data_IF_229334598399
#
_entry.id   IF_229334598399
#
_cell.length_a   1.000
_cell.length_b   1.000
_cell.length_c   1.000
_cell.angle_alpha   90.00
_cell.angle_beta   90.00
_cell.angle_gamma   90.00
#
_symmetry.space_group_name_H-M   'P 1'
#
loop_
_entity.id
_entity.type
_entity.pdbx_description
1 polymer ?
#
# COMPACT_ATOMS: atom_id res chain seq x y z
N UNK A 1 -28.50 10.02 7.18
CA UNK A 1 -27.96 10.70 5.74
C UNK A 1 -26.22 10.27 6.32
N UNK A 2 -25.54 9.16 6.87
CA UNK A 2 -23.98 8.90 7.27
C UNK A 2 -23.40 8.50 7.23
N UNK A 3 -23.18 7.44 5.93
CA UNK A 3 -22.78 6.09 5.19
C UNK A 3 -21.23 6.92 4.16
N UNK A 4 -21.66 7.72 3.60
CA UNK A 4 -20.79 8.34 2.42
C UNK A 4 -19.38 8.82 3.08
N UNK A 5 -19.84 10.15 4.33
CA UNK A 5 -18.63 10.93 4.62
C UNK A 5 -17.48 9.90 5.49
N UNK A 6 -18.09 8.89 6.37
CA UNK A 6 -17.09 8.18 7.40
C UNK A 6 -16.13 6.93 6.43
N UNK A 7 -16.64 6.66 5.32
CA UNK A 7 -15.42 6.19 4.42
C UNK A 7 -14.67 6.79 3.70
N UNK A 8 -14.86 8.09 3.41
CA UNK A 8 -13.83 9.13 2.75
C UNK A 8 -13.15 9.34 3.92
N UNK A 9 -13.18 9.81 4.99
CA UNK A 9 -12.51 9.86 5.98
C UNK A 9 -11.45 8.72 6.57
N UNK A 10 -12.02 7.14 5.98
CA UNK A 10 -10.98 6.31 6.81
C UNK A 10 -9.66 6.21 5.45
N UNK A 11 -10.49 6.37 4.36
CA UNK A 11 -9.66 6.39 2.82
C UNK A 11 -8.48 7.66 3.16
N UNK A 12 -8.93 8.43 3.64
CA UNK A 12 -7.92 10.17 3.71
C UNK A 12 -6.85 9.60 4.78
N UNK A 13 -7.42 9.16 6.13
CA UNK A 13 -6.66 8.84 7.07
C UNK A 13 -5.66 7.64 6.62
N UNK A 14 -5.94 6.57 6.14
CA UNK A 14 -5.08 5.29 5.85
C UNK A 14 -3.94 5.60 4.48
N UNK A 15 -4.56 6.60 3.63
CA UNK A 15 -3.63 7.18 2.42
C UNK A 15 -2.94 8.49 3.06
N UNK A 16 -3.12 9.15 4.20
CA UNK A 16 -1.80 10.06 5.01
C UNK A 16 -1.58 9.68 5.76
N UNK A 17 -2.07 8.54 6.48
CA UNK A 17 -1.13 7.67 7.20
C UNK A 17 -0.25 6.43 7.29
N UNK A 18 -0.54 5.89 5.90
CA UNK A 18 0.15 4.34 5.50
C UNK A 18 1.15 4.90 4.66
N UNK A 19 1.91 5.75 4.27
CA UNK A 19 2.92 6.48 3.34
C UNK A 19 4.09 6.57 4.21
N UNK A 20 3.59 7.45 5.20
CA UNK A 20 5.25 7.63 6.82
C UNK A 20 5.42 6.23 7.63
N UNK A 21 4.36 5.66 8.05
CA UNK A 21 4.50 4.43 8.17
C UNK A 21 5.49 3.88 7.70
N UNK A 22 4.93 3.55 6.47
CA UNK A 22 5.54 2.64 5.88
C UNK A 22 6.86 2.85 5.28
N UNK A 23 7.23 4.14 4.84
CA UNK A 23 8.77 5.09 4.67
C UNK A 23 9.77 4.86 5.87
N UNK A 24 8.67 5.31 7.18
CA UNK A 24 9.56 4.57 8.20
C UNK A 24 10.32 3.16 8.22
N UNK A 25 9.24 2.36 7.86
CA UNK A 25 9.53 1.18 8.36
C UNK A 25 10.76 0.54 7.31
N UNK A 26 10.57 0.96 6.33
CA UNK A 26 11.25 0.38 4.87
C UNK A 26 13.01 1.31 5.60
N UNK A 27 13.33 1.89 6.99
CA UNK A 27 14.43 2.67 7.11
C UNK A 27 15.05 1.26 8.19
N UNK A 28 14.73 0.58 8.69
CA UNK A 28 14.39 -0.45 10.06
C UNK A 28 15.78 -1.13 9.44
N UNK A 29 16.86 -1.68 10.42
CA UNK A 29 17.89 -2.12 10.31
C UNK A 29 17.78 -3.89 9.54
N UNK A 30 16.61 -4.43 9.89
CA UNK A 30 16.25 -5.52 9.23
C UNK A 30 15.41 -5.24 7.68
N UNK A 31 15.01 -4.57 7.28
CA UNK A 31 14.74 -4.24 6.15
C UNK A 31 15.92 -3.69 5.43
N UNK A 32 16.66 -2.87 5.87
CA UNK A 32 18.10 -2.69 5.27
C UNK A 32 18.83 -4.33 5.24
N UNK A 33 18.93 -5.00 6.01
CA UNK A 33 19.80 -6.08 5.72
C UNK A 33 19.32 -7.33 4.95
N UNK A 34 17.49 -7.41 4.82
CA UNK A 34 17.36 -7.71 3.51
C UNK A 34 17.66 -7.29 2.10
N UNK A 35 17.89 -5.95 2.15
CA UNK A 35 18.14 -5.68 0.92
C UNK A 35 19.54 -5.56 0.34
N UNK A 36 20.24 -5.53 1.67
CA UNK A 36 22.07 -6.07 1.37
C UNK A 36 22.17 -7.57 0.96
N UNK A 37 21.20 -8.07 1.50
CA UNK A 37 21.54 -9.93 1.03
C UNK A 37 21.20 -10.05 -0.51
N UNK A 38 20.05 -9.17 -0.58
CA UNK A 38 19.61 -9.46 -1.94
C UNK A 38 20.86 -8.91 -2.93
N UNK A 39 21.27 -7.63 -2.41
CA UNK A 39 22.37 -7.49 -3.62
C UNK A 39 23.67 -7.87 -3.61
N UNK A 40 23.89 -8.42 -2.58
CA UNK A 40 25.15 -9.53 -2.46
C UNK A 40 24.75 -10.55 -3.50
N UNK A 41 23.46 -11.45 -3.05
CA UNK A 41 22.98 -12.43 -4.29
C UNK A 41 22.83 -11.98 -5.78
N UNK A 42 22.68 -10.64 -5.99
CA UNK A 42 22.39 -10.17 -7.53
C UNK A 42 24.15 -10.32 -8.12
N UNK A 43 25.19 -9.41 -7.21
CA UNK A 43 26.46 -9.54 -7.43
C UNK A 43 27.08 -10.81 -7.54
N UNK A 44 26.48 -11.65 -6.74
CA UNK A 44 26.97 -13.49 -6.87
C UNK A 44 26.53 -13.87 -8.15
N UNK A 45 25.53 -13.28 -8.96
CA UNK A 45 25.14 -13.81 -10.02
C UNK A 45 23.60 -15.01 -9.65
N UNK A 46 23.51 -14.95 -8.19
CA UNK A 46 22.42 -15.72 -8.11
C UNK A 46 20.72 -15.31 -8.43
N UNK A 47 20.92 -13.79 -8.44
CA UNK A 47 19.62 -13.35 -8.54
C UNK A 47 19.49 -12.69 -9.83
N UNK A 48 18.41 -12.98 -10.54
CA UNK A 48 18.17 -12.45 -12.33
C UNK A 48 17.75 -10.41 -12.12
N UNK A 49 17.25 -10.01 -10.76
CA UNK A 49 16.72 -9.03 -10.69
C UNK A 49 17.46 -8.25 -9.97
N UNK A 50 17.60 -6.91 -10.20
CA UNK A 50 18.65 -5.92 -9.45
C UNK A 50 18.29 -5.70 -8.12
N UNK A 51 17.93 -5.56 -7.21
CA UNK A 51 16.91 -4.83 -6.07
C UNK A 51 16.92 -3.59 -6.33
N UNK A 52 18.07 -2.68 -7.12
CA UNK A 52 18.20 -0.83 -6.95
C UNK A 52 17.60 -0.57 -7.79
N UNK A 53 16.93 -1.43 -8.70
CA UNK A 53 15.68 -1.22 -9.96
C UNK A 53 14.50 -1.39 -8.97
N UNK A 54 14.18 -1.74 -8.31
CA UNK A 54 13.30 -1.87 -7.50
C UNK A 54 12.90 -0.21 -7.38
N UNK A 55 10.96 -0.08 -7.62
CA UNK A 55 10.52 1.03 -7.27
C UNK A 55 10.18 1.60 -5.75
N UNK A 56 10.50 0.86 -4.78
CA UNK A 56 10.10 1.18 -3.47
C UNK A 56 11.09 0.27 -2.97
N UNK A 57 11.84 0.74 -2.10
CA UNK A 57 12.97 0.18 -0.86
C UNK A 57 13.84 0.80 -0.05
N UNK A 58 14.77 0.81 0.91
CA UNK A 58 15.67 1.69 1.86
C UNK A 58 16.23 2.27 0.84
N UNK A 59 17.06 1.82 -0.41
CA UNK A 59 17.70 2.80 -1.27
C UNK A 59 17.13 4.03 -1.45
N UNK A 60 15.70 4.17 -1.60
CA UNK A 60 14.92 5.47 -2.22
C UNK A 60 14.72 6.16 -1.02
N UNK A 61 14.91 7.61 -1.86
CA UNK A 61 14.33 8.81 -0.58
C UNK A 61 13.00 8.34 0.32
N UNK A 62 12.80 9.02 1.31
CA UNK A 62 12.01 8.60 2.12
C UNK A 62 10.07 9.26 1.57
N UNK A 63 10.32 10.37 1.03
CA UNK A 63 9.37 11.30 0.19
C UNK A 63 8.99 10.29 -1.24
N UNK A 64 9.62 9.29 -2.17
CA UNK A 64 9.63 8.28 -2.48
C UNK A 64 8.54 7.58 -2.28
N UNK A 65 9.24 6.57 -1.30
CA UNK A 65 8.65 6.14 -0.27
C UNK A 65 7.59 6.00 0.28
N UNK A 66 7.35 7.62 0.79
CA UNK A 66 5.96 7.76 1.11
C UNK A 66 4.78 8.34 0.61
N UNK A 67 5.22 8.76 -0.97
CA UNK A 67 4.37 9.01 -1.72
C UNK A 67 3.61 8.07 -2.17
N UNK A 68 4.93 7.10 -3.00
CA UNK A 68 4.28 5.67 -3.34
C UNK A 68 3.49 5.01 -2.75
N UNK A 69 3.81 4.44 -1.47
CA UNK A 69 3.23 3.61 -0.44
C UNK A 69 2.06 4.43 -0.12
N UNK A 70 1.68 5.56 0.25
CA UNK A 70 0.39 6.50 0.56
C UNK A 70 -0.73 6.43 -0.41
N UNK A 71 0.36 6.62 -2.11
CA UNK A 71 -0.51 5.87 -3.23
C UNK A 71 -1.16 4.58 -3.20
N UNK A 72 -0.46 3.57 -3.27
CA UNK A 72 -0.78 2.29 -3.48
C UNK A 72 -1.76 1.93 -2.20
N UNK A 73 -1.64 2.15 -0.89
CA UNK A 73 -2.75 1.93 0.38
C UNK A 73 -4.14 2.56 0.23
N UNK A 74 -4.02 3.85 -0.12
CA UNK A 74 -5.20 4.81 -0.73
C UNK A 74 -5.92 4.19 -1.96
N UNK A 75 -5.00 4.13 -3.09
CA UNK A 75 -5.61 3.50 -4.06
C UNK A 75 -6.27 1.75 -3.74
N UNK A 76 -5.80 1.26 -2.63
CA UNK A 76 -6.13 -0.39 -1.98
C UNK A 76 -7.40 -0.22 -1.57
N UNK A 77 -7.28 0.80 -0.55
CA UNK A 77 -8.65 0.75 0.52
C UNK A 77 -9.75 1.67 0.16
N UNK A 78 -9.58 2.11 -1.06
CA UNK A 78 -10.84 2.81 -1.85
C UNK A 78 -11.42 1.85 -2.67
N UNK A 79 -10.70 0.95 -3.46
CA UNK A 79 -11.23 -0.19 -4.09
C UNK A 79 -11.89 -0.98 -3.55
N UNK A 80 -11.48 -1.55 -2.66
CA UNK A 80 -12.27 -2.33 -1.28
C UNK A 80 -13.02 -1.64 -0.59
N UNK A 81 -13.49 -0.37 -0.09
CA UNK A 81 -14.77 0.04 -0.10
C UNK A 81 -15.46 0.11 -0.90
N UNK A 82 -15.18 0.57 -2.49
CA UNK A 82 -16.13 0.76 -3.56
C UNK A 82 -16.53 -0.44 -4.01
N UNK A 83 -15.63 -2.02 -3.95
CA UNK A 83 -16.50 -3.06 -3.90
C UNK A 83 -16.97 -3.32 -3.09
N UNK A 84 -17.25 -2.97 -1.57
CA UNK A 84 -17.72 -3.29 -0.36
C UNK A 84 -19.08 -2.98 -0.56
N UNK A 85 -19.26 -1.31 -0.83
CA UNK A 85 -20.58 -0.97 -1.25
C UNK A 85 -21.22 -0.92 -2.30
N UNK A 86 -20.70 -1.68 -3.47
CA UNK A 86 -21.34 -2.65 -4.47
C UNK A 86 -22.08 -3.23 -4.15
N UNK A 87 -21.61 -4.54 -2.97
CA UNK A 87 -21.74 -6.30 -2.57
C UNK A 87 -23.45 -5.56 -1.95
N UNK A 88 -23.09 -4.12 -1.02
CA UNK A 88 -24.21 -4.17 -0.26
C UNK A 88 -25.17 -3.53 -0.98
N UNK A 89 -25.37 -2.77 -1.86
CA UNK A 89 -26.04 -1.85 -2.33
C UNK A 89 -26.58 -3.31 -3.51
N UNK A 90 -25.88 -4.09 -3.84
CA UNK A 90 -26.71 -5.60 -4.67
C UNK A 90 -27.67 -6.40 -3.55
N UNK A 91 -26.95 -6.53 -2.73
CA UNK A 91 -27.88 -7.07 -1.52
C UNK A 91 -29.49 -6.97 -1.15
N UNK A 92 -29.25 -5.28 -0.94
CA UNK A 92 -30.34 -4.81 -0.46
C UNK A 92 -30.84 -4.85 -1.53
N UNK A 93 -30.54 -4.81 -2.71
CA UNK A 93 -31.99 -4.57 -4.08
C UNK A 93 -32.31 -6.02 -4.10
N UNK A 94 -32.05 -7.20 -3.77
CA UNK A 94 -32.29 -8.80 -3.78
C UNK A 94 -33.42 -8.48 -2.92
N UNK A 95 -32.59 -8.09 -1.65
CA UNK A 95 -34.20 -8.22 -0.50
C UNK A 95 -35.70 -7.50 -0.76
N UNK A 96 -35.45 -6.27 -1.25
CA UNK A 96 -36.65 -5.50 -1.88
C UNK A 96 -37.56 -6.05 -3.07
N UNK A 97 -37.13 -7.12 -3.72
CA UNK A 97 -37.73 -7.93 -4.63
C UNK A 97 -38.14 -9.06 -4.31
N UNK A 98 -37.83 -9.49 -2.80
CA UNK A 98 -38.57 -11.06 -2.31
C UNK A 98 -39.94 -10.41 -1.59
#
# INVERSE_FOLDING_TARGET
>A
MGGTGMNMTVVLLVTLLAGPVYALMVRTPMVRAGFNKRKARFAEGRSKKDPETELIGPHRPFWRNWLLASLLFGGMTAAIMALATRMSRTLSFQIKLT
#
